data_IF_273905870166
#
_entry.id   IF_273905870166
#
_cell.length_a   1.000
_cell.length_b   1.000
_cell.length_c   1.000
_cell.angle_alpha   90.00
_cell.angle_beta   90.00
_cell.angle_gamma   90.00
#
_symmetry.space_group_name_H-M   'P 1'
#
loop_
_entity.id
_entity.type
_entity.pdbx_description
1 polymer ?
#
# COMPACT_ATOMS: atom_id res chain seq x y z
N UNK A 1 24.53 -6.36 -5.47
CA UNK A 1 24.48 -7.83 -6.55
C UNK A 1 22.86 -8.02 -6.67
N UNK A 2 22.50 -7.06 -7.75
CA UNK A 2 20.97 -7.50 -8.49
C UNK A 2 21.20 -8.32 -9.47
N UNK A 3 20.68 -9.18 -9.31
CA UNK A 3 20.70 -10.59 -10.43
C UNK A 3 19.86 -10.33 -11.77
N UNK A 4 20.04 -9.83 -12.73
CA UNK A 4 18.91 -9.76 -13.83
C UNK A 4 17.46 -10.24 -13.72
N UNK A 5 16.89 -10.16 -12.87
CA UNK A 5 15.65 -10.59 -13.01
C UNK A 5 14.93 -10.51 -13.98
N UNK A 6 13.81 -11.57 -14.40
CA UNK A 6 13.09 -11.60 -15.86
C UNK A 6 12.40 -10.41 -16.11
N UNK A 7 11.99 -9.89 -16.78
CA UNK A 7 10.76 -8.64 -17.26
C UNK A 7 9.79 -8.86 -16.69
N UNK A 8 9.42 -10.79 -17.12
CA UNK A 8 8.10 -10.95 -16.45
C UNK A 8 7.97 -10.75 -15.25
N UNK A 9 9.07 -11.65 -14.23
CA UNK A 9 8.82 -11.55 -13.01
C UNK A 9 9.07 -10.21 -12.63
N UNK A 10 9.66 -9.12 -12.48
CA UNK A 10 9.62 -7.99 -12.51
C UNK A 10 7.89 -7.56 -12.64
N UNK A 11 7.31 -7.68 -13.65
CA UNK A 11 5.89 -7.10 -13.69
C UNK A 11 4.89 -7.92 -12.89
N UNK A 12 5.12 -9.34 -12.62
CA UNK A 12 4.78 -10.35 -11.77
C UNK A 12 4.39 -9.84 -10.19
N UNK A 13 5.89 -9.23 -9.63
CA UNK A 13 5.74 -8.74 -8.63
C UNK A 13 5.71 -7.56 -8.30
N UNK A 14 5.95 -6.09 -9.15
CA UNK A 14 5.07 -4.71 -9.38
C UNK A 14 3.41 -5.10 -9.35
N UNK A 15 3.12 -5.79 -10.13
CA UNK A 15 1.33 -6.25 -10.12
C UNK A 15 0.98 -6.57 -8.59
N UNK A 16 1.92 -7.39 -8.10
CA UNK A 16 1.11 -7.58 -6.48
C UNK A 16 1.61 -6.55 -5.68
N UNK A 17 2.21 -5.54 -5.98
CA UNK A 17 2.23 -4.57 -5.32
C UNK A 17 1.58 -3.70 -5.50
N UNK A 18 1.43 -2.91 -6.66
CA UNK A 18 0.34 -2.27 -7.07
C UNK A 18 -1.14 -2.71 -6.41
N UNK A 19 -1.39 -3.76 -6.09
CA UNK A 19 -2.84 -4.94 -5.92
C UNK A 19 -2.89 -4.39 -4.62
N UNK A 20 -2.06 -4.33 -3.99
CA UNK A 20 -1.50 -4.02 -2.31
C UNK A 20 -1.99 -2.67 -1.96
N UNK A 21 -1.14 -1.91 -2.43
CA UNK A 21 -1.78 -0.34 -3.00
C UNK A 21 -2.63 0.07 -3.24
N UNK A 22 -3.46 -0.31 -3.97
CA UNK A 22 -4.96 0.15 -4.55
C UNK A 22 -5.94 -0.50 -3.44
N UNK A 23 -5.66 -1.52 -2.77
CA UNK A 23 -6.56 -2.06 -1.91
C UNK A 23 -6.54 -1.67 -0.70
N UNK A 24 -5.10 -0.90 -0.27
CA UNK A 24 -5.41 -0.13 0.86
C UNK A 24 -5.85 1.75 0.57
N UNK A 25 -5.75 1.93 -0.67
CA UNK A 25 -6.56 2.93 -1.23
C UNK A 25 -8.19 2.98 -1.06
N UNK A 26 -8.66 2.08 -1.29
CA UNK A 26 -9.75 1.70 -1.25
C UNK A 26 -10.53 1.31 -0.28
N UNK A 27 -9.27 0.47 0.83
CA UNK A 27 -10.18 0.17 2.30
C UNK A 27 -10.30 1.78 3.38
N UNK A 28 -9.20 2.92 2.65
CA UNK A 28 -9.16 3.77 2.60
C UNK A 28 -10.08 4.90 2.81
N UNK A 29 -10.62 5.01 0.92
CA UNK A 29 -12.00 5.24 0.06
C UNK A 29 -13.15 4.90 0.94
N UNK A 30 -13.37 3.70 1.19
CA UNK A 30 -14.93 3.28 1.42
C UNK A 30 -15.19 3.88 3.04
N UNK A 31 -14.21 4.49 3.85
CA UNK A 31 -14.32 5.13 5.14
C UNK A 31 -15.78 6.26 4.69
N UNK A 32 -15.58 6.97 3.79
CA UNK A 32 -16.58 7.87 3.40
C UNK A 32 -17.72 7.24 3.38
N UNK A 33 -18.02 6.53 2.82
CA UNK A 33 -19.58 6.19 2.17
C UNK A 33 -20.10 5.60 3.29
N UNK A 34 -19.05 5.07 4.23
CA UNK A 34 -19.58 4.16 5.45
C UNK A 34 -19.89 4.98 6.76
N UNK A 35 -19.20 5.95 6.90
CA UNK A 35 -19.52 6.89 7.86
C UNK A 35 -20.69 7.67 7.41
N UNK A 36 -20.84 7.95 5.78
CA UNK A 36 -22.04 8.72 5.93
C UNK A 36 -23.57 8.12 5.81
N UNK A 37 -23.77 6.70 5.54
CA UNK A 37 -24.57 5.42 6.11
C UNK A 37 -24.79 5.54 7.48
N UNK A 38 -23.67 5.39 8.23
CA UNK A 38 -23.64 5.14 9.93
C UNK A 38 -24.44 6.32 10.37
N UNK A 39 -23.84 7.38 9.94
CA UNK A 39 -24.27 8.60 10.39
C UNK A 39 -26.25 8.88 9.82
N UNK A 40 -26.10 9.11 8.60
CA UNK A 40 -27.63 9.17 8.32
C UNK A 40 -29.07 8.02 9.15
N UNK A 41 -28.29 6.58 9.38
CA UNK A 41 -28.82 5.55 9.82
C UNK A 41 -29.32 5.43 11.36
N UNK A 42 -28.11 5.61 11.92
CA UNK A 42 -28.11 5.72 13.32
C UNK A 42 -28.27 6.82 14.18
N UNK A 43 -28.15 8.21 13.65
CA UNK A 43 -27.87 9.18 14.58
C UNK A 43 -27.31 9.07 15.61
N UNK A 44 -26.31 8.09 16.11
CA UNK A 44 -25.57 8.06 17.27
C UNK A 44 -24.06 8.29 17.42
N UNK A 45 -23.63 8.69 18.18
CA UNK A 45 -22.13 8.63 17.89
C UNK A 45 -20.99 7.51 18.35
N UNK A 46 -22.43 6.69 19.36
CA UNK A 46 -21.17 5.52 19.63
C UNK A 46 -21.41 4.65 18.62
N UNK A 47 -22.56 4.25 18.13
CA UNK A 47 -22.78 3.64 16.50
C UNK A 47 -21.39 3.82 15.71
N UNK A 48 -21.23 5.11 15.48
CA UNK A 48 -20.56 5.76 14.28
C UNK A 48 -18.64 5.67 15.43
N UNK A 49 -18.43 5.56 16.21
CA UNK A 49 -17.25 5.04 16.89
C UNK A 49 -17.33 3.90 17.01
N UNK A 50 -18.25 2.76 16.81
CA UNK A 50 -17.58 0.86 16.30
C UNK A 50 -17.45 0.80 15.21
N UNK A 51 -17.67 1.51 14.57
CA UNK A 51 -17.92 1.60 12.94
C UNK A 51 -16.46 1.72 12.79
N UNK A 52 -15.91 2.96 13.26
CA UNK A 52 -14.60 4.12 13.31
C UNK A 52 -13.28 2.73 13.50
N UNK A 53 -14.04 2.11 14.83
CA UNK A 53 -12.51 1.35 15.27
C UNK A 53 -12.56 0.00 14.43
N UNK A 54 -13.48 -0.32 14.15
CA UNK A 54 -13.35 -1.61 12.90
C UNK A 54 -12.66 -1.37 11.91
N UNK A 55 -12.64 -0.04 11.01
CA UNK A 55 -12.40 0.10 10.13
C UNK A 55 -10.86 0.34 10.07
N UNK A 56 -10.80 1.15 11.33
CA UNK A 56 -9.27 1.51 11.63
C UNK A 56 -8.56 0.20 12.07
N UNK A 57 -8.87 -0.94 12.55
CA UNK A 57 -8.19 -2.08 12.42
C UNK A 57 -8.25 -2.63 11.26
N UNK A 58 -8.98 -2.86 10.35
CA UNK A 58 -8.78 -3.25 8.81
C UNK A 58 -7.41 -2.19 7.63
N UNK A 59 -8.26 -1.14 8.46
CA UNK A 59 -6.70 0.27 7.30
C UNK A 59 -5.40 -0.49 8.01
N UNK A 60 -5.34 -0.45 9.04
CA UNK A 60 -4.15 -0.93 9.62
C UNK A 60 -3.47 -2.29 9.63
N UNK A 61 -4.15 -3.17 9.23
CA UNK A 61 -3.81 -4.18 8.78
C UNK A 61 -3.18 -4.27 6.83
N UNK A 62 -4.42 -3.89 6.63
CA UNK A 62 -3.94 -3.06 4.98
C UNK A 62 -2.47 -2.42 4.45
N UNK A 63 -2.24 -1.68 5.67
CA UNK A 63 -1.17 -0.76 5.74
C UNK A 63 0.02 -1.52 5.79
N UNK A 64 -0.23 -2.35 7.38
CA UNK A 64 0.83 -3.49 7.49
C UNK A 64 1.64 -4.23 6.00
N UNK A 65 0.35 -4.77 5.67
CA UNK A 65 0.52 -5.74 4.40
C UNK A 65 1.31 -4.99 2.87
N UNK A 66 0.75 -3.52 2.91
CA UNK A 66 1.72 -3.24 2.18
C UNK A 66 3.03 -2.26 2.20
N UNK A 67 3.01 -2.22 3.90
CA UNK A 67 4.39 -1.46 4.15
C UNK A 67 5.54 -2.68 4.21
N UNK A 68 4.81 -3.94 4.14
CA UNK A 68 6.38 -5.40 4.42
C UNK A 68 6.30 -5.74 3.03
N UNK A 69 5.58 -5.00 1.86
CA UNK A 69 6.04 -5.74 -0.16
C UNK A 69 7.08 -5.58 0.59
N UNK A 70 7.72 -6.91 0.03
CA UNK A 70 9.63 -6.79 -0.77
C UNK A 70 9.42 -6.55 -2.86
N UNK A 71 10.40 -5.71 -2.68
CA UNK A 71 11.02 -4.96 -4.06
C UNK A 71 11.25 -6.57 -4.94
N UNK A 72 10.97 -6.72 -6.42
CA UNK A 72 11.04 -8.08 -7.13
C UNK A 72 12.44 -7.40 -7.69
N UNK A 73 13.20 -6.01 -7.67
CA UNK A 73 14.50 -5.94 -7.98
C UNK A 73 15.35 -6.61 -7.02
N UNK A 74 15.34 -5.48 -5.88
CA UNK A 74 16.09 -5.77 -4.94
C UNK A 74 15.66 -6.63 -3.59
N UNK A 75 14.74 -7.39 -3.80
CA UNK A 75 14.29 -7.98 -2.46
C UNK A 75 14.17 -7.44 -0.86
N UNK A 76 14.57 -5.91 -0.87
CA UNK A 76 14.50 -5.34 0.24
C UNK A 76 12.88 -5.28 0.47
N UNK A 77 12.06 -4.30 1.78
CA UNK A 77 10.98 -3.97 1.60
C UNK A 77 10.84 -2.68 0.82
N UNK A 78 10.03 -2.63 -0.20
CA UNK A 78 9.27 -1.72 -1.18
C UNK A 78 9.56 -0.05 -0.50
N UNK A 79 8.52 -0.19 0.71
CA UNK A 79 8.60 0.99 1.46
C UNK A 79 8.73 1.86 2.62
N UNK A 80 9.76 0.32 3.44
CA UNK A 80 10.73 0.31 4.64
C UNK A 80 11.78 1.14 4.36
N UNK A 81 12.31 2.20 5.36
CA UNK A 81 13.26 2.78 5.64
C UNK A 81 13.96 2.62 6.64
N UNK A 82 14.07 1.91 7.92
CA UNK A 82 14.00 2.65 8.86
C UNK A 82 12.50 2.10 9.51
N UNK A 83 12.46 2.94 10.82
CA UNK A 83 11.11 2.20 11.52
C UNK A 83 9.94 2.73 10.71
N UNK A 84 9.80 3.73 10.06
CA UNK A 84 8.60 4.13 9.51
C UNK A 84 8.52 3.65 7.49
N UNK A 85 7.09 3.29 7.66
CA UNK A 85 6.72 2.90 6.10
C UNK A 85 6.68 4.49 5.68
N UNK A 86 7.62 4.52 4.50
CA UNK A 86 7.05 5.65 3.29
C UNK A 86 6.53 5.07 2.22
N UNK A 87 5.29 5.48 1.81
CA UNK A 87 4.20 4.91 0.37
C UNK A 87 4.62 5.54 -0.55
N UNK A 88 6.11 6.14 -0.76
CA UNK A 88 6.49 6.76 -1.99
C UNK A 88 6.46 5.39 -3.21
N UNK A 89 6.10 6.00 -4.71
CA UNK A 89 6.02 5.46 -5.57
C UNK A 89 7.37 4.28 -6.73
N UNK A 90 8.51 4.83 -5.68
CA UNK A 90 9.39 4.56 -5.74
C UNK A 90 10.28 3.39 -4.31
N UNK A 91 11.25 2.61 -5.10
CA UNK A 91 11.93 1.85 -4.11
C UNK A 91 12.65 2.70 -2.81
N UNK A 92 12.38 2.54 -1.71
CA UNK A 92 13.53 3.53 -1.13
C UNK A 92 15.33 3.01 -0.79
N UNK A 93 15.58 1.25 -1.90
CA UNK A 93 16.80 1.16 -1.61
C UNK A 93 17.13 0.88 -3.29
N UNK A 94 16.16 0.37 -4.11
CA UNK A 94 17.12 0.86 -5.31
C UNK A 94 16.70 1.42 -6.22
N UNK A 95 15.60 2.10 -5.98
CA UNK A 95 15.05 3.51 -6.59
C UNK A 95 13.43 3.09 -7.89
N UNK A 96 13.59 1.78 -8.08
CA UNK A 96 12.77 1.28 -8.69
C UNK A 96 11.28 1.93 -8.76
N UNK A 97 10.81 2.59 -9.89
CA UNK A 97 9.44 2.86 -9.79
C UNK A 97 8.14 1.64 -9.74
N UNK A 98 7.42 2.22 -9.44
CA UNK A 98 6.20 0.95 -9.18
C UNK A 98 5.48 0.58 -10.85
N UNK A 99 5.68 1.61 -11.60
CA UNK A 99 5.41 1.30 -12.85
C UNK A 99 6.40 0.44 -13.78
N UNK A 100 7.60 0.16 -13.27
CA UNK A 100 8.33 -1.25 -14.37
C UNK A 100 9.08 -0.42 -15.10
N UNK A 101 9.01 1.25 -15.28
CA UNK A 101 9.54 1.99 -16.31
C UNK A 101 11.05 2.35 -16.14
N UNK A 102 11.54 2.00 -16.76
CA UNK A 102 13.26 2.20 -16.20
C UNK A 102 13.47 3.75 -15.89
N UNK A 103 12.92 4.67 -17.07
CA UNK A 103 13.02 6.31 -17.19
C UNK A 103 12.39 6.96 -15.79
N UNK A 104 11.55 6.27 -15.00
CA UNK A 104 10.95 6.97 -14.10
C UNK A 104 11.81 6.23 -12.71
N UNK A 105 13.14 5.31 -12.85
CA UNK A 105 13.67 4.88 -11.93
C UNK A 105 14.71 6.56 -10.90
N UNK A 106 14.26 6.46 -9.81
CA UNK A 106 15.09 7.68 -9.07
C UNK A 106 16.60 7.71 -9.00
N UNK A 107 17.42 6.30 -8.73
CA UNK A 107 18.66 6.14 -9.05
C UNK A 107 19.44 4.91 -9.81
N UNK A 108 19.44 5.69 -11.14
CA UNK A 108 20.09 5.16 -12.18
C UNK A 108 21.39 5.26 -12.12
#
# INVERSE_FOLDING_TARGET
MGGKVSRVELEYGLRSLRRKRMFLWVMIGIYLPMIWVVIDISGSDKTTGIFFAFWLVFVTIAANVTAFARCPNCKNFFHMNGVFPMYFRNCLHCGLHISGEDKKNKFE
#
